data_IF_519277425687
#
_entry.id   IF_519277425687
#
_cell.length_a   1.000
_cell.length_b   1.000
_cell.length_c   1.000
_cell.angle_alpha   90.00
_cell.angle_beta   90.00
_cell.angle_gamma   90.00
#
_symmetry.space_group_name_H-M   'P 1'
#
loop_
_entity.id
_entity.type
_entity.pdbx_description
1 polymer ?
#
# COMPACT_ATOMS: atom_id res chain seq x y z
N UNK A 1 -30.53 -18.29 -2.65
CA UNK A 1 -29.42 -19.13 -2.22
C UNK A 1 -28.85 -18.81 -3.41
N UNK A 2 -29.66 -19.68 -4.27
CA UNK A 2 -29.31 -19.76 -6.21
C UNK A 2 -28.76 -18.76 -6.66
N UNK A 3 -29.30 -17.12 -6.30
CA UNK A 3 -28.95 -16.42 -6.91
C UNK A 3 -27.66 -15.96 -6.53
N UNK A 4 -27.19 -16.06 -5.49
CA UNK A 4 -25.85 -15.82 -4.80
C UNK A 4 -24.89 -16.81 -5.12
N UNK A 5 -25.13 -18.12 -5.75
CA UNK A 5 -24.11 -19.37 -6.30
C UNK A 5 -23.70 -18.94 -7.74
N UNK A 6 -24.85 -18.51 -8.35
CA UNK A 6 -24.86 -17.53 -9.83
C UNK A 6 -24.34 -16.75 -9.96
N UNK A 7 -24.13 -15.45 -9.06
CA UNK A 7 -23.17 -14.24 -9.30
C UNK A 7 -21.43 -14.74 -8.47
N UNK A 8 -21.36 -15.78 -7.65
CA UNK A 8 -20.11 -16.05 -7.01
C UNK A 8 -19.35 -16.65 -8.74
N UNK A 9 -20.14 -17.55 -9.17
CA UNK A 9 -19.64 -18.71 -10.49
C UNK A 9 -19.30 -17.17 -11.49
N UNK A 10 -19.77 -16.80 -11.70
CA UNK A 10 -19.62 -15.00 -12.36
C UNK A 10 -18.85 -14.27 -12.09
N UNK A 11 -18.15 -14.11 -10.69
CA UNK A 11 -17.36 -13.37 -10.33
C UNK A 11 -16.20 -14.47 -10.72
N UNK A 12 -16.37 -15.44 -10.38
CA UNK A 12 -14.77 -16.63 -10.18
C UNK A 12 -14.39 -16.74 -11.83
N UNK A 13 -15.51 -16.81 -12.83
CA UNK A 13 -15.05 -16.83 -14.12
C UNK A 13 -14.65 -15.55 -14.81
N UNK A 14 -14.88 -14.24 -14.60
CA UNK A 14 -14.20 -12.82 -14.62
C UNK A 14 -13.02 -12.91 -14.58
N UNK A 15 -12.89 -12.87 -12.93
CA UNK A 15 -11.70 -13.09 -12.08
C UNK A 15 -9.86 -14.29 -12.76
N UNK A 16 -10.88 -15.50 -13.14
CA UNK A 16 -10.05 -16.00 -13.84
C UNK A 16 -9.65 -15.85 -15.27
N UNK A 17 -10.74 -15.05 -16.49
CA UNK A 17 -10.04 -15.03 -17.84
C UNK A 17 -9.36 -13.30 -17.21
N UNK A 18 -9.79 -12.90 -16.25
CA UNK A 18 -8.79 -11.53 -16.49
C UNK A 18 -7.51 -11.67 -15.85
N UNK A 19 -7.39 -12.87 -15.21
CA UNK A 19 -5.71 -13.28 -14.64
C UNK A 19 -4.89 -12.89 -15.60
N UNK A 20 -4.80 -13.35 -16.92
CA UNK A 20 -4.01 -13.26 -17.68
C UNK A 20 -3.53 -12.08 -18.60
N UNK A 21 -4.84 -11.38 -18.32
CA UNK A 21 -4.60 -9.60 -19.08
C UNK A 21 -3.87 -9.09 -17.86
N UNK A 22 -4.40 -9.08 -16.18
CA UNK A 22 -3.97 -8.79 -14.83
C UNK A 22 -2.31 -9.13 -14.92
N UNK A 23 -1.86 -10.42 -15.25
CA UNK A 23 -0.21 -10.38 -15.56
C UNK A 23 0.10 -9.29 -16.26
N UNK A 24 0.04 -9.10 -16.99
CA UNK A 24 0.51 -8.16 -18.45
C UNK A 24 0.25 -6.76 -17.67
N UNK A 25 -0.89 -6.11 -17.28
CA UNK A 25 -1.09 -5.49 -16.64
C UNK A 25 0.11 -5.02 -15.61
N UNK A 26 -0.02 -5.92 -14.35
CA UNK A 26 1.14 -5.65 -13.27
C UNK A 26 2.62 -5.54 -13.64
N UNK A 27 3.26 -6.27 -14.62
CA UNK A 27 4.59 -5.59 -14.95
C UNK A 27 4.92 -4.25 -15.36
N UNK A 28 3.89 -3.55 -15.94
CA UNK A 28 3.48 -2.05 -16.29
C UNK A 28 3.22 -1.51 -14.78
N UNK A 29 2.35 -1.98 -14.15
CA UNK A 29 2.07 -1.34 -13.06
C UNK A 29 2.62 -1.03 -11.52
N UNK A 30 3.30 -2.05 -11.73
CA UNK A 30 4.48 -2.72 -10.79
C UNK A 30 5.79 -1.86 -10.76
N UNK A 31 5.82 -1.41 -12.17
CA UNK A 31 6.97 -0.44 -12.57
C UNK A 31 6.71 0.73 -11.74
N UNK A 32 5.48 1.48 -12.09
CA UNK A 32 4.65 2.90 -11.88
C UNK A 32 4.80 2.88 -10.50
N UNK A 33 4.56 1.87 -9.59
CA UNK A 33 4.28 1.62 -8.40
C UNK A 33 5.58 1.77 -7.90
N UNK A 34 6.58 1.20 -7.91
CA UNK A 34 8.13 1.74 -7.48
C UNK A 34 8.90 2.55 -7.73
N UNK A 35 8.15 3.13 -9.11
CA UNK A 35 8.99 4.89 -9.37
C UNK A 35 8.24 5.96 -8.28
N UNK A 36 7.01 5.75 -8.02
CA UNK A 36 6.42 6.13 -7.11
C UNK A 36 6.86 6.06 -5.74
N UNK A 37 6.75 5.30 -5.63
CA UNK A 37 7.33 4.58 -4.20
C UNK A 37 9.01 5.34 -4.09
N UNK A 38 9.99 5.19 -4.55
CA UNK A 38 11.36 6.12 -4.89
C UNK A 38 11.14 7.31 -4.79
N UNK A 39 10.24 8.23 -5.30
CA UNK A 39 10.04 9.73 -5.13
C UNK A 39 9.72 10.20 -3.74
N UNK A 40 9.60 9.25 -2.86
CA UNK A 40 9.61 9.86 -0.77
C UNK A 40 10.24 9.84 -0.43
N UNK A 41 10.04 11.04 0.31
CA UNK A 41 11.19 11.22 1.58
C UNK A 41 11.29 9.86 2.39
N UNK A 42 12.74 9.78 2.55
CA UNK A 42 13.24 8.85 3.21
C UNK A 42 12.56 8.27 4.54
N UNK A 43 11.54 8.98 5.68
CA UNK A 43 10.89 8.50 6.62
C UNK A 43 9.47 7.81 5.88
N UNK A 44 8.91 8.86 5.75
CA UNK A 44 7.50 8.76 4.69
C UNK A 44 7.65 7.34 3.89
N UNK A 45 9.05 6.94 3.37
CA UNK A 45 9.16 5.83 2.12
C UNK A 45 9.37 4.40 3.34
N UNK A 46 9.87 4.64 4.55
CA UNK A 46 10.07 3.80 5.51
C UNK A 46 8.85 3.31 6.21
N UNK A 47 7.92 4.23 6.26
CA UNK A 47 6.44 4.33 7.27
C UNK A 47 5.44 3.32 5.92
N UNK A 48 5.35 3.69 4.85
CA UNK A 48 4.74 2.86 3.62
C UNK A 48 5.41 1.82 3.34
N UNK A 49 6.58 1.44 3.84
CA UNK A 49 7.38 0.01 3.26
C UNK A 49 6.73 -0.80 4.62
N UNK A 50 6.32 -0.23 5.70
CA UNK A 50 6.51 -1.09 7.05
C UNK A 50 5.46 -1.79 7.09
N UNK A 51 4.62 -0.54 6.72
CA UNK A 51 2.92 -0.77 6.59
C UNK A 51 2.41 -1.87 5.14
N UNK A 52 3.11 -1.51 4.22
CA UNK A 52 3.14 -2.19 3.56
C UNK A 52 3.87 -3.94 4.00
N UNK A 53 4.40 -4.17 4.53
CA UNK A 53 5.14 -5.21 5.18
C UNK A 53 4.21 -6.13 5.78
N UNK A 54 3.39 -5.43 6.62
CA UNK A 54 2.21 -5.80 7.53
C UNK A 54 0.95 -6.27 6.72
N UNK A 55 0.55 -6.88 5.45
CA UNK A 55 0.05 -6.99 4.43
C UNK A 55 0.57 -8.74 4.22
N UNK A 56 -0.63 -9.47 5.06
CA UNK A 56 -0.08 -10.88 4.98
C UNK A 56 -1.01 -11.38 3.51
N UNK A 57 -0.23 -11.35 2.24
CA UNK A 57 -1.27 -12.53 1.11
C UNK A 57 -2.04 -13.43 1.27
N UNK A 58 -1.64 -13.96 2.56
CA UNK A 58 -2.17 -15.60 2.39
C UNK A 58 -4.03 -15.38 3.40
N UNK A 59 -3.43 -14.35 3.97
CA UNK A 59 -4.90 -13.98 4.89
C UNK A 59 -4.84 -12.46 5.01
N UNK A 60 -5.38 -11.89 4.57
CA UNK A 60 -5.82 -10.27 3.97
C UNK A 60 -6.22 -9.84 5.55
N UNK A 61 -5.68 -8.56 5.47
CA UNK A 61 -6.21 -7.98 6.55
C UNK A 61 -7.93 -7.34 6.62
N UNK A 62 -8.55 -7.58 8.05
CA UNK A 62 -9.78 -7.06 7.23
C UNK A 62 -10.16 -5.77 7.65
N UNK A 63 -10.93 -5.14 6.51
CA UNK A 63 -11.47 -4.17 5.65
C UNK A 63 -10.01 -3.55 5.47
N UNK A 64 -9.52 -3.92 5.11
CA UNK A 64 -7.62 -3.11 4.88
C UNK A 64 -7.41 -2.22 5.88
N UNK A 65 -7.13 -2.69 7.25
CA UNK A 65 -7.15 -2.36 8.50
C UNK A 65 -5.74 -2.89 9.07
N UNK A 66 -4.77 -2.63 8.96
CA UNK A 66 -3.76 -2.45 9.47
C UNK A 66 -3.03 -1.89 11.31
N UNK A 67 -2.52 -2.86 12.01
CA UNK A 67 -1.81 -2.17 13.61
C UNK A 67 -0.53 -1.90 13.18
N UNK A 68 0.17 -1.29 13.90
CA UNK A 68 1.58 -0.79 13.89
C UNK A 68 1.75 0.07 15.23
N UNK A 69 3.15 -0.63 15.53
CA UNK A 69 3.42 -0.07 16.96
C UNK A 69 4.06 1.37 16.96
N UNK A 70 3.96 2.80 17.91
CA UNK A 70 4.41 3.77 17.63
C UNK A 70 5.66 3.40 18.27
N UNK A 71 6.19 2.61 18.91
CA UNK A 71 7.79 2.31 19.36
C UNK A 71 8.13 1.81 18.12
N UNK A 72 7.87 1.30 17.16
CA UNK A 72 8.76 0.56 16.10
C UNK A 72 8.85 1.64 14.43
N UNK A 73 7.85 2.71 14.58
CA UNK A 73 7.87 3.82 13.98
C UNK A 73 8.72 4.82 14.43
N UNK A 74 8.91 5.09 15.75
CA UNK A 74 9.46 6.06 16.38
C UNK A 74 10.90 5.63 16.38
N UNK A 75 11.76 4.47 16.14
CA UNK A 75 13.18 4.37 15.57
C UNK A 75 13.64 4.70 14.18
N UNK A 76 12.21 4.94 13.58
CA UNK A 76 12.90 5.96 11.93
C UNK A 76 13.24 7.56 12.64
N UNK A 77 13.39 7.64 13.11
CA UNK A 77 13.06 9.09 14.03
C UNK A 77 14.93 9.82 14.45
N UNK A 78 15.75 10.39 14.49
CA UNK A 78 16.74 10.45 14.91
C UNK A 78 16.64 11.99 16.24
N UNK A 79 15.48 11.75 16.68
CA UNK A 79 15.35 12.77 17.75
C UNK A 79 15.22 12.52 18.87
N UNK A 80 14.96 13.54 19.63
CA UNK A 80 14.89 13.32 21.31
C UNK A 80 13.06 12.78 21.61
N UNK A 81 12.90 12.32 22.62
CA UNK A 81 11.85 11.56 22.75
C UNK A 81 10.56 12.97 22.86
N UNK A 82 11.11 14.23 23.07
CA UNK A 82 10.12 15.10 23.31
C UNK A 82 9.25 15.76 21.61
N UNK A 83 10.41 15.18 20.77
CA UNK A 83 10.39 15.79 19.33
C UNK A 83 9.61 14.55 18.61
N UNK A 84 9.81 13.38 18.87
CA UNK A 84 8.95 11.85 18.22
C UNK A 84 7.74 12.47 17.77
N UNK A 85 6.46 12.68 18.41
CA UNK A 85 5.51 13.08 18.12
C UNK A 85 5.14 13.95 16.87
N UNK A 86 5.92 14.93 16.83
CA UNK A 86 5.78 15.71 15.89
C UNK A 86 6.59 15.93 14.73
N UNK A 87 7.48 14.73 15.10
CA UNK A 87 8.08 14.38 13.71
C UNK A 87 7.35 13.16 13.14
N UNK A 88 6.69 12.55 13.59
CA UNK A 88 5.87 11.26 13.40
C UNK A 88 4.14 11.91 12.72
N UNK A 89 3.74 12.99 13.65
CA UNK A 89 2.35 13.71 12.19
C UNK A 89 2.91 14.40 11.24
N UNK A 90 4.30 15.27 10.91
CA UNK A 90 4.79 15.70 10.09
C UNK A 90 4.88 14.01 9.20
N UNK A 91 5.81 12.99 9.60
CA UNK A 91 5.75 12.16 8.23
C UNK A 91 4.62 11.35 8.05
N UNK A 92 3.78 11.34 8.99
CA UNK A 92 2.15 10.70 8.24
C UNK A 92 1.85 11.66 6.92
N UNK A 93 1.89 12.77 7.68
CA UNK A 93 1.15 14.04 6.58
C UNK A 93 1.84 13.60 5.30
N UNK A 94 3.35 14.07 5.47
CA UNK A 94 3.69 13.95 4.00
C UNK A 94 4.28 12.41 3.44
N UNK A 95 3.91 11.37 3.93
CA UNK A 95 3.32 9.68 2.94
C UNK A 95 1.86 9.62 2.61
N UNK A 96 1.22 10.70 3.33
CA UNK A 96 -0.22 11.01 2.92
C UNK A 96 0.01 11.80 1.49
N UNK A 97 0.78 12.79 1.29
CA UNK A 97 0.65 13.24 0.38
C UNK A 97 1.46 12.91 -0.70
N UNK A 98 2.67 12.06 -0.33
CA UNK A 98 3.70 11.84 -1.43
C UNK A 98 3.46 10.39 -2.00
N UNK A 99 2.59 9.37 -1.02
CA UNK A 99 2.24 8.41 -1.64
C UNK A 99 1.29 8.52 -2.02
N UNK A 100 1.19 8.49 -3.61
CA UNK A 100 0.12 8.97 -4.71
C UNK A 100 0.17 8.17 -5.64
N UNK A 101 -0.54 7.00 -6.37
CA UNK A 101 -0.58 6.21 -7.39
C UNK A 101 -1.74 6.94 -8.59
N UNK A 102 -1.14 7.13 -9.68
CA UNK A 102 -1.50 7.24 -10.96
C UNK A 102 -1.66 5.39 -11.78
N UNK A 103 -2.21 5.10 -12.25
CA UNK A 103 -2.49 3.98 -12.97
C UNK A 103 -3.32 4.48 -14.97
N UNK A 104 -2.64 4.05 -15.48
CA UNK A 104 -2.63 4.63 -16.51
C UNK A 104 -3.55 3.28 -17.48
N UNK A 105 -4.50 2.76 -17.46
CA UNK A 105 -4.83 2.27 -18.63
C UNK A 105 -5.22 2.20 -20.13
N UNK A 106 -4.57 2.15 -20.97
CA UNK A 106 -4.99 2.08 -22.66
C UNK A 106 -5.87 1.06 -23.10
N UNK A 107 -6.86 1.83 -23.71
CA UNK A 107 -8.67 0.80 -23.90
C UNK A 107 -8.53 1.36 -25.51
N UNK A 108 -8.24 1.01 -26.51
CA UNK A 108 -7.91 1.01 -28.19
C UNK A 108 -7.38 2.66 -27.76
N UNK A 109 -8.75 3.67 -28.39
CA UNK A 109 -7.68 4.93 -28.80
C UNK A 109 -7.63 5.64 -27.83
N UNK A 110 -8.07 5.22 -26.15
CA UNK A 110 -8.48 5.96 -25.41
C UNK A 110 -7.83 5.38 -24.15
N UNK A 111 -7.67 6.15 -22.57
CA UNK A 111 -7.59 5.44 -21.92
C UNK A 111 -8.01 6.04 -20.56
N UNK A 112 -8.24 5.22 -19.67
CA UNK A 112 -8.41 5.38 -18.31
C UNK A 112 -7.31 5.80 -17.12
N UNK A 113 -7.56 6.55 -16.40
CA UNK A 113 -6.55 6.76 -14.98
C UNK A 113 -7.27 6.83 -13.56
N UNK A 114 -6.97 5.89 -13.36
CA UNK A 114 -7.06 5.46 -11.50
C UNK A 114 -5.63 6.63 -10.99
N UNK A 115 -6.36 7.33 -10.03
CA UNK A 115 -5.59 8.46 -9.22
C UNK A 115 -6.03 8.07 -7.38
N UNK A 116 -4.69 7.42 -6.87
CA UNK A 116 -5.39 6.79 -5.77
C UNK A 116 -4.00 7.35 -4.63
N UNK A 117 -4.72 7.69 -3.70
CA UNK A 117 -3.80 7.29 -2.33
C UNK A 117 -4.16 6.28 -1.56
N UNK A 118 -2.88 5.48 -1.07
CA UNK A 118 -2.82 4.41 -0.50
C UNK A 118 -3.36 4.47 0.58
N UNK A 119 -2.73 5.03 1.37
CA UNK A 119 -3.55 4.86 3.06
C UNK A 119 -3.78 6.62 3.23
N UNK A 120 -5.44 6.49 2.79
CA UNK A 120 -6.15 7.85 2.83
C UNK A 120 -6.27 7.74 4.45
N UNK A 121 -6.19 6.60 5.43
CA UNK A 121 -6.61 6.84 6.74
C UNK A 121 -5.34 6.19 7.58
N UNK A 122 -5.17 7.53 8.79
CA UNK A 122 -4.14 7.12 10.29
C UNK A 122 -4.66 7.43 11.21
N UNK A 123 -4.86 6.38 12.43
CA UNK A 123 -5.32 6.70 13.45
C UNK A 123 -4.29 6.49 14.51
N UNK A 124 -4.47 7.37 15.63
CA UNK A 124 -3.42 7.62 16.45
C UNK A 124 -3.94 8.00 17.80
N UNK A 125 -3.26 7.65 18.98
CA UNK A 125 -3.70 8.40 20.11
C UNK A 125 -2.51 8.55 21.19
N UNK A 126 -3.02 9.03 22.10
CA UNK A 126 -2.27 9.43 23.43
C UNK A 126 -2.24 8.00 24.73
N UNK A 127 -3.07 7.02 24.48
CA UNK A 127 -3.47 6.34 25.65
C UNK A 127 -2.70 4.83 25.91
N UNK A 128 -2.57 4.18 24.03
CA UNK A 128 -1.52 3.43 23.92
C UNK A 128 -0.26 3.32 22.71
N UNK A 129 0.07 2.13 22.32
CA UNK A 129 1.27 2.32 21.73
C UNK A 129 0.46 2.42 19.78
N UNK A 130 -0.48 1.79 19.99
CA UNK A 130 -1.26 1.13 18.72
C UNK A 130 -1.80 2.83 17.31
N UNK A 131 -1.21 2.10 16.35
CA UNK A 131 -1.22 3.15 15.57
C UNK A 131 -2.23 2.22 14.40
N UNK A 132 -3.14 2.66 13.65
CA UNK A 132 -4.31 2.00 12.97
C UNK A 132 -4.23 2.95 11.52
N UNK A 133 -3.78 1.96 10.70
CA UNK A 133 -3.36 2.71 9.09
C UNK A 133 -4.73 1.55 8.00
N UNK A 134 -5.37 2.07 7.33
CA UNK A 134 -6.13 1.35 6.41
C UNK A 134 -6.53 2.04 5.25
N UNK A 135 -5.45 0.65 4.67
CA UNK A 135 -5.78 1.00 3.12
C UNK A 135 -6.51 1.35 2.36
N UNK A 136 -6.29 1.87 1.01
CA UNK A 136 -7.55 2.40 0.14
C UNK A 136 -8.16 0.95 -0.88
N UNK A 137 -9.28 0.33 -0.58
CA UNK A 137 -9.13 -0.93 -0.90
C UNK A 137 -8.67 -1.25 -2.65
N UNK A 138 -8.91 -0.32 -3.67
CA UNK A 138 -8.56 0.04 -4.91
C UNK A 138 -6.97 -0.44 -5.38
N UNK A 139 -6.29 -0.34 -3.86
CA UNK A 139 -4.72 -0.26 -4.32
C UNK A 139 -4.26 -1.70 -3.74
N UNK A 140 -5.10 -2.34 -3.01
CA UNK A 140 -4.80 -3.57 -2.13
C UNK A 140 -4.46 -4.69 -3.59
N UNK A 141 -4.83 -5.01 -4.54
CA UNK A 141 -4.41 -5.58 -5.39
C UNK A 141 -2.45 -5.54 -5.86
N UNK A 142 -2.10 -4.23 -6.01
CA UNK A 142 -1.12 -3.38 -6.62
C UNK A 142 -0.08 -3.61 -5.65
N UNK A 143 -0.60 -3.27 -4.24
CA UNK A 143 0.54 -3.70 -3.20
C UNK A 143 0.71 -5.09 -2.95
N UNK A 144 -0.04 -6.08 -2.76
CA UNK A 144 -0.22 -7.45 -2.53
C UNK A 144 0.93 -8.01 -4.02
N UNK A 145 1.13 -7.36 -4.99
CA UNK A 145 2.22 -7.66 -5.75
C UNK A 145 3.51 -7.13 -5.28
N UNK A 146 3.29 -5.78 -5.09
CA UNK A 146 4.62 -5.12 -4.23
C UNK A 146 5.16 -5.52 -3.30
N UNK A 147 4.30 -6.14 -2.14
CA UNK A 147 5.06 -6.92 -1.54
C UNK A 147 6.22 -8.25 -1.66
N UNK A 148 4.92 -9.36 -2.57
CA UNK A 148 5.97 -10.08 -3.06
C UNK A 148 7.20 -10.23 -3.77
N UNK A 149 7.06 -8.88 -4.73
CA UNK A 149 8.28 -8.48 -5.16
C UNK A 149 9.19 -7.80 -5.04
N UNK A 150 9.26 -6.94 -3.29
CA UNK A 150 9.83 -6.91 -2.44
C UNK A 150 11.19 -7.65 -1.95
N UNK A 151 9.97 -9.24 -1.23
CA UNK A 151 10.87 -10.42 -1.25
C UNK A 151 11.77 -10.77 -2.10
N UNK A 152 11.57 -10.78 -3.39
CA UNK A 152 13.22 -10.76 -4.70
C UNK A 152 13.45 -10.15 -4.25
N UNK A 153 13.58 -8.49 -4.03
CA UNK A 153 14.80 -7.24 -4.50
C UNK A 153 15.24 -6.56 -3.27
N UNK A 154 15.01 -7.45 -2.01
CA UNK A 154 15.57 -6.99 -0.87
C UNK A 154 14.92 -5.97 -0.65
N UNK A 155 13.89 -5.76 0.72
CA UNK A 155 13.73 -4.60 1.22
C UNK A 155 14.76 -3.15 1.67
N UNK A 156 16.04 -4.27 1.76
CA UNK A 156 17.00 -3.18 2.49
C UNK A 156 17.46 -2.41 1.12
N UNK A 157 17.39 -2.54 0.11
CA UNK A 157 17.81 -1.86 -1.04
C UNK A 157 17.15 -0.70 -1.47
N UNK A 158 15.57 -0.73 -1.41
CA UNK A 158 14.74 0.02 -0.94
C UNK A 158 14.88 1.04 -0.03
N UNK A 159 15.40 0.78 1.29
CA UNK A 159 15.20 1.57 2.50
C UNK A 159 17.01 2.31 2.54
N UNK A 160 17.60 2.02 2.03
CA UNK A 160 18.81 2.44 1.86
C UNK A 160 18.80 4.08 1.18
N UNK A 161 17.67 3.53 0.10
CA UNK A 161 17.81 5.28 -0.58
C UNK A 161 17.24 6.35 -0.03
#
# INVERSE_FOLDING_TARGET
>A
MEIISKNERNNNERTVCSLKEIEKRKIVEHNDLITSVAKMDKVPLKIFELAVSCIDTENLPKDNIIYLSKAELFTFFDVSDNGKHTRFKEAIEKMQKQAFFEIKEVKGKGYNVKSIVPIPYVEWNSYNDMVTLQFQPQIMPYLIDLKKNFTQYALSDVMEL
#
